data_IF_845593057738
#
_entry.id   IF_845593057738
#
_cell.length_a   1.000
_cell.length_b   1.000
_cell.length_c   1.000
_cell.angle_alpha   90.00
_cell.angle_beta   90.00
_cell.angle_gamma   90.00
#
_symmetry.space_group_name_H-M   'P 1'
#
loop_
_entity.id
_entity.type
_entity.pdbx_description
1 polymer ?
#
# COMPACT_ATOMS: atom_id res chain seq x y z
N UNK A 1 32.45 10.40 -18.25
CA UNK A 1 31.19 11.10 -18.33
C UNK A 1 29.84 10.78 -18.61
N UNK A 2 29.24 9.59 -19.55
CA UNK A 2 27.62 9.53 -19.43
C UNK A 2 27.53 9.03 -18.19
N UNK A 3 27.91 8.87 -17.04
CA UNK A 3 27.94 8.19 -16.00
C UNK A 3 26.91 8.80 -14.96
N UNK A 4 27.71 10.51 -14.91
CA UNK A 4 27.18 11.71 -14.04
C UNK A 4 25.25 11.73 -14.72
N UNK A 5 25.08 11.78 -15.72
CA UNK A 5 23.73 11.85 -16.27
C UNK A 5 23.02 11.26 -15.83
N UNK A 6 23.57 9.56 -15.63
CA UNK A 6 22.41 8.77 -15.03
C UNK A 6 22.44 8.27 -13.37
N UNK A 7 23.11 9.47 -12.99
CA UNK A 7 23.19 9.66 -11.36
C UNK A 7 22.13 10.59 -10.86
N UNK A 8 22.47 11.80 -12.22
CA UNK A 8 21.37 12.98 -12.13
C UNK A 8 20.01 12.05 -12.10
N UNK A 9 19.78 11.67 -13.28
CA UNK A 9 18.75 10.94 -13.51
C UNK A 9 17.76 9.91 -12.68
N UNK A 10 18.93 9.32 -11.45
CA UNK A 10 18.16 8.46 -10.46
C UNK A 10 17.98 9.19 -9.42
N UNK A 11 18.94 10.80 -9.06
CA UNK A 11 18.04 11.64 -7.88
C UNK A 11 16.91 12.11 -8.11
N UNK A 12 17.16 12.68 -9.84
CA UNK A 12 15.23 13.19 -10.28
C UNK A 12 14.43 11.79 -10.12
N UNK A 13 14.61 10.78 -10.65
CA UNK A 13 13.48 9.79 -10.70
C UNK A 13 13.07 9.12 -9.30
N UNK A 14 14.09 9.29 -7.95
CA UNK A 14 13.76 8.78 -7.00
C UNK A 14 12.88 10.06 -6.20
N UNK A 15 13.53 11.45 -6.32
CA UNK A 15 12.79 12.43 -6.25
C UNK A 15 11.12 12.67 -6.50
N UNK A 16 11.18 12.04 -7.72
CA UNK A 16 9.74 12.18 -8.42
C UNK A 16 8.75 10.75 -7.44
N UNK A 17 9.56 9.61 -7.45
CA UNK A 17 9.03 8.51 -6.88
C UNK A 17 8.92 8.65 -6.13
N UNK A 18 9.55 9.49 -4.84
CA UNK A 18 9.34 9.37 -3.14
C UNK A 18 7.96 10.21 -2.93
N UNK A 19 8.27 12.00 -3.58
CA UNK A 19 7.79 13.19 -3.44
C UNK A 19 6.50 13.64 -4.45
N UNK A 20 6.55 13.06 -5.66
CA UNK A 20 5.17 13.33 -6.43
C UNK A 20 4.28 12.10 -5.91
N UNK A 21 4.80 10.84 -5.93
CA UNK A 21 3.68 9.70 -6.25
C UNK A 21 3.54 9.07 -4.70
N UNK A 22 4.57 8.79 -3.90
CA UNK A 22 4.82 8.22 -2.76
C UNK A 22 3.89 8.94 -1.67
N UNK A 23 4.55 10.08 -1.14
CA UNK A 23 4.16 11.17 -0.13
C UNK A 23 2.44 11.82 -0.28
N UNK A 24 2.21 12.19 -1.40
CA UNK A 24 0.46 12.28 -2.15
C UNK A 24 -0.33 11.32 -1.71
N UNK A 25 0.09 9.98 -2.06
CA UNK A 25 -0.66 9.07 -1.96
C UNK A 25 -0.94 8.32 -0.06
N UNK A 26 0.20 8.24 0.15
CA UNK A 26 0.25 7.63 2.21
C UNK A 26 0.63 8.61 2.81
N UNK A 27 1.42 9.49 2.63
CA UNK A 27 1.12 10.66 4.01
C UNK A 27 2.28 10.25 4.88
N UNK A 28 2.83 9.02 4.81
CA UNK A 28 3.76 8.51 6.45
C UNK A 28 5.24 9.30 5.86
N UNK A 29 5.88 10.15 6.69
CA UNK A 29 6.88 10.80 6.59
C UNK A 29 8.21 10.03 6.54
N UNK A 30 8.42 9.17 7.62
CA UNK A 30 8.97 7.96 7.73
C UNK A 30 9.24 6.86 6.96
N UNK A 31 8.67 6.84 5.67
CA UNK A 31 9.43 6.08 4.95
C UNK A 31 9.77 6.67 3.59
N UNK A 32 9.82 7.92 3.81
CA UNK A 32 10.64 9.33 2.47
C UNK A 32 11.93 9.11 2.80
N UNK A 33 12.59 8.70 4.11
CA UNK A 33 14.10 8.77 4.63
C UNK A 33 14.53 7.70 4.03
N UNK A 34 13.56 6.76 3.79
CA UNK A 34 13.68 5.38 3.82
C UNK A 34 13.82 4.81 2.66
N UNK A 35 13.75 5.34 1.41
CA UNK A 35 13.42 5.16 -0.36
C UNK A 35 14.32 5.73 -0.70
N UNK A 36 14.91 6.90 0.00
CA UNK A 36 15.66 8.15 -0.47
C UNK A 36 17.13 7.62 0.04
N UNK A 37 17.25 7.06 1.13
CA UNK A 37 18.72 6.56 1.78
C UNK A 37 19.23 4.95 0.83
N UNK A 38 18.03 4.15 0.65
CA UNK A 38 17.89 2.83 0.18
C UNK A 38 18.63 3.25 -1.51
N UNK A 39 17.69 3.86 -2.42
CA UNK A 39 18.24 4.49 -3.45
C UNK A 39 19.73 4.81 -3.82
N UNK A 40 19.86 6.33 -2.92
CA UNK A 40 21.32 6.63 -3.17
C UNK A 40 22.24 5.66 -2.15
N UNK A 41 21.88 4.75 -1.87
CA UNK A 41 22.97 4.11 -0.79
C UNK A 41 23.13 2.63 -1.75
N UNK A 42 22.38 2.38 -2.64
CA UNK A 42 22.58 1.29 -3.52
C UNK A 42 23.35 1.88 -5.26
N UNK A 43 22.75 3.05 -5.39
CA UNK A 43 23.09 4.13 -6.23
C UNK A 43 24.93 4.15 -6.01
N UNK A 44 25.35 4.38 -4.63
CA UNK A 44 26.71 4.94 -4.44
C UNK A 44 27.30 3.24 -4.46
N UNK A 45 26.91 2.15 -4.01
CA UNK A 45 27.69 0.99 -3.54
C UNK A 45 27.69 0.38 -5.09
N UNK A 46 26.35 0.63 -6.16
CA UNK A 46 26.64 -0.15 -7.47
C UNK A 46 27.66 0.56 -7.83
N UNK A 47 27.67 1.70 -8.19
CA UNK A 47 28.46 2.69 -8.77
C UNK A 47 30.17 2.56 -8.21
N UNK A 48 30.41 2.02 -7.16
CA UNK A 48 31.40 2.10 -6.68
C UNK A 48 32.05 0.42 -7.01
N UNK A 49 30.94 -0.26 -7.19
CA UNK A 49 31.04 -1.92 -7.22
C UNK A 49 31.59 -2.04 -9.12
N UNK A 50 30.75 -1.28 -9.73
CA UNK A 50 30.16 -1.41 -11.22
C UNK A 50 31.30 -1.63 -12.20
N UNK A 51 32.69 -1.09 -11.62
CA UNK A 51 34.06 -1.14 -12.36
C UNK A 51 35.01 -2.68 -12.28
N UNK A 52 34.50 -3.33 -11.11
CA UNK A 52 34.31 -5.00 -11.02
C UNK A 52 33.89 -5.45 -11.72
N UNK A 53 34.48 -7.36 -11.24
CA UNK A 53 33.46 -8.61 -12.17
C UNK A 53 32.69 -8.40 -11.35
N UNK A 54 32.30 -8.06 -10.30
CA UNK A 54 31.22 -8.76 -8.94
C UNK A 54 29.57 -8.50 -9.21
N UNK A 55 29.60 -7.87 -10.57
CA UNK A 55 27.77 -8.10 -11.11
C UNK A 55 27.49 -9.33 -10.36
N UNK A 56 27.71 -10.61 -9.80
CA UNK A 56 26.92 -11.39 -8.96
C UNK A 56 26.63 -10.93 -7.16
N UNK A 57 27.74 -10.86 -6.99
CA UNK A 57 27.75 -9.92 -5.32
C UNK A 57 26.44 -9.07 -5.01
N UNK A 58 26.40 -8.38 -6.15
CA UNK A 58 25.29 -7.14 -5.41
C UNK A 58 24.07 -8.36 -6.04
N UNK A 59 23.53 -8.80 -6.64
CA UNK A 59 22.23 -9.82 -6.80
C UNK A 59 21.77 -10.42 -5.46
N UNK A 60 23.06 -11.23 -4.71
CA UNK A 60 23.27 -11.66 -3.49
C UNK A 60 22.77 -10.94 -2.60
N UNK A 61 23.54 -9.75 -2.22
CA UNK A 61 23.53 -8.53 -1.73
C UNK A 61 21.94 -7.98 -1.86
N UNK A 62 21.38 -8.24 -2.42
CA UNK A 62 19.70 -7.19 -2.69
C UNK A 62 18.93 -8.39 -2.26
N UNK A 63 19.06 -9.91 -2.40
CA UNK A 63 18.77 -10.65 -2.02
C UNK A 63 18.64 -10.85 -0.53
N UNK A 64 19.95 -10.62 0.35
CA UNK A 64 20.04 -10.44 1.48
C UNK A 64 19.37 -9.05 2.45
N UNK A 65 19.52 -7.76 1.78
CA UNK A 65 18.29 -7.22 2.28
C UNK A 65 16.84 -7.39 1.84
N UNK A 66 16.92 -7.80 1.38
CA UNK A 66 15.17 -8.60 1.45
C UNK A 66 14.97 -9.80 1.85
N UNK A 67 15.79 -10.63 2.01
CA UNK A 67 15.14 -11.47 3.19
C UNK A 67 15.36 -10.61 4.63
N UNK A 68 15.97 -9.80 5.07
CA UNK A 68 15.89 -9.09 6.27
C UNK A 68 15.01 -7.92 6.47
N UNK A 69 14.26 -7.39 4.90
CA UNK A 69 13.15 -6.52 4.72
C UNK A 69 11.86 -7.23 5.36
N UNK A 70 12.13 -8.83 4.98
CA UNK A 70 10.52 -9.45 5.51
C UNK A 70 10.83 -9.87 6.91
N UNK A 71 11.78 -9.89 7.70
CA UNK A 71 12.24 -10.05 9.27
C UNK A 71 11.61 -9.20 9.97
N UNK A 72 11.08 -8.29 9.37
CA UNK A 72 11.42 -6.77 10.29
C UNK A 72 9.77 -7.22 10.76
N UNK A 73 9.55 -6.51 12.27
CA UNK A 73 8.54 -6.46 13.38
C UNK A 73 7.27 -5.71 12.99
N UNK A 74 7.67 -4.91 11.75
CA UNK A 74 6.19 -3.93 10.73
C UNK A 74 6.40 -3.95 10.15
N UNK A 75 5.06 -5.06 9.38
CA UNK A 75 4.81 -5.75 8.03
C UNK A 75 4.40 -4.28 7.38
N UNK A 76 5.46 -3.87 6.15
CA UNK A 76 5.57 -3.25 5.17
C UNK A 76 4.07 -3.19 4.41
N UNK A 77 3.44 -2.36 4.45
CA UNK A 77 2.12 -2.36 3.37
C UNK A 77 2.40 -3.23 1.59
N UNK A 78 1.73 -4.31 1.05
CA UNK A 78 2.24 -4.73 0.19
C UNK A 78 2.50 -3.51 -0.70
N UNK A 79 1.87 -2.25 -0.97
CA UNK A 79 2.49 -1.19 -1.42
C UNK A 79 4.03 -0.57 -1.38
N UNK A 80 3.58 -0.89 -0.01
CA UNK A 80 4.82 0.33 0.39
C UNK A 80 6.43 -0.59 -0.04
N UNK A 81 5.85 -2.03 -0.45
CA UNK A 81 7.27 -2.50 -1.12
C UNK A 81 7.27 -2.69 -2.25
N UNK A 82 6.45 -2.20 -3.15
CA UNK A 82 6.19 -2.22 -4.07
C UNK A 82 7.57 -1.01 -4.77
N UNK A 83 7.57 0.61 -4.01
CA UNK A 83 8.18 1.63 -4.06
C UNK A 83 9.60 1.23 -3.36
N UNK A 84 9.41 0.23 -2.45
CA UNK A 84 11.10 -0.22 -2.47
C UNK A 84 11.71 -1.20 -3.32
N UNK A 85 11.07 -1.69 -3.67
CA UNK A 85 11.59 -2.15 -4.45
C UNK A 85 11.75 -1.22 -5.91
N UNK A 86 11.19 -0.22 -6.43
CA UNK A 86 11.27 0.68 -7.33
C UNK A 86 12.75 1.54 -7.00
N UNK A 87 12.89 1.81 -5.83
CA UNK A 87 13.92 2.98 -5.47
C UNK A 87 14.96 1.60 -5.55
N UNK A 88 15.34 0.75 -5.14
CA UNK A 88 16.20 -0.34 -5.55
C UNK A 88 16.65 -0.52 -6.70
N UNK A 89 15.39 -0.35 -8.15
CA UNK A 89 15.92 -0.42 -9.37
C UNK A 89 16.08 0.69 -9.92
N UNK A 90 15.90 1.69 -9.60
CA UNK A 90 16.10 2.98 -9.58
C UNK A 90 17.89 3.10 -9.56
N UNK A 91 17.99 3.11 -8.46
CA UNK A 91 19.66 3.07 -7.78
C UNK A 91 20.42 2.47 -8.42
N UNK A 92 19.95 0.88 -8.89
CA UNK A 92 20.88 0.12 -9.84
C UNK A 92 21.05 0.07 -10.67
N UNK A 93 19.80 0.71 -12.01
CA UNK A 93 20.60 1.06 -13.10
C UNK A 93 21.50 2.15 -13.17
N UNK A 94 20.81 3.25 -12.46
CA UNK A 94 21.71 4.94 -12.12
C UNK A 94 23.47 4.24 -12.14
N UNK A 95 23.39 2.99 -10.65
CA UNK A 95 24.65 2.75 -10.39
C UNK A 95 25.55 1.55 -10.91
N UNK A 96 25.00 0.95 -11.45
CA UNK A 96 25.70 0.20 -12.31
C UNK A 96 25.70 0.82 -13.89
N UNK A 97 25.84 1.81 -14.23
CA UNK A 97 25.53 2.09 -15.77
C UNK A 97 24.70 1.27 -16.96
N UNK A 98 24.46 1.65 -17.80
CA UNK A 98 23.76 0.92 -19.21
C UNK A 98 24.41 1.16 -20.00
N UNK A 99 24.43 -0.17 -21.28
CA UNK A 99 25.06 0.28 -22.70
C UNK A 99 24.75 1.47 -23.15
N UNK A 100 23.20 2.40 -22.76
CA UNK A 100 23.39 3.46 -23.68
C UNK A 100 22.13 3.66 -22.86
N UNK A 101 22.83 5.82 -22.17
CA UNK A 101 22.22 6.54 -21.48
C UNK A 101 20.49 6.89 -21.66
N UNK A 102 19.92 6.49 -23.00
CA UNK A 102 18.88 6.48 -23.44
C UNK A 102 18.00 5.40 -23.08
N UNK A 103 18.37 4.00 -22.76
CA UNK A 103 17.98 3.18 -22.34
C UNK A 103 17.76 2.90 -20.99
N UNK A 104 19.29 3.90 -19.95
CA UNK A 104 18.78 4.31 -18.73
C UNK A 104 17.36 4.84 -18.10
N UNK A 105 17.32 6.07 -19.01
CA UNK A 105 16.05 7.01 -19.07
C UNK A 105 15.18 6.14 -19.21
N UNK A 106 15.22 5.55 -20.33
CA UNK A 106 13.63 4.61 -20.73
C UNK A 106 12.69 3.76 -19.37
N UNK A 107 14.20 3.04 -18.99
CA UNK A 107 13.80 1.79 -17.25
C UNK A 107 13.36 2.60 -16.47
N UNK A 108 14.19 3.69 -16.45
CA UNK A 108 13.56 4.78 -15.02
C UNK A 108 12.69 5.28 -14.79
N UNK A 109 12.05 5.48 -16.48
CA UNK A 109 10.47 6.26 -16.51
C UNK A 109 9.83 5.10 -16.84
N UNK A 110 10.00 4.34 -17.05
CA UNK A 110 8.65 2.89 -17.05
C UNK A 110 8.89 2.56 -15.90
N UNK A 111 9.64 2.48 -15.43
CA UNK A 111 9.50 2.01 -13.54
C UNK A 111 8.66 2.94 -13.01
N UNK A 112 8.59 4.65 -13.31
CA UNK A 112 8.12 5.31 -12.56
C UNK A 112 6.51 5.33 -13.45
N UNK A 113 6.35 5.00 -14.18
CA UNK A 113 4.77 5.26 -15.10
C UNK A 113 4.17 4.01 -14.54
N UNK A 114 4.71 2.56 -14.25
CA UNK A 114 4.26 1.48 -13.53
C UNK A 114 3.62 1.88 -12.48
N UNK A 115 4.45 2.14 -11.98
CA UNK A 115 3.93 2.68 -10.10
C UNK A 115 2.64 3.79 -10.16
N UNK A 116 3.58 4.73 -11.22
CA UNK A 116 2.30 5.52 -10.73
C UNK A 116 0.93 5.33 -11.96
N UNK A 117 0.72 4.16 -12.47
CA UNK A 117 -0.58 4.10 -12.75
C UNK A 117 -0.88 2.64 -11.89
N UNK A 118 -0.24 1.79 -11.65
CA UNK A 118 -0.56 0.64 -10.67
C UNK A 118 -0.85 1.32 -9.63
N UNK A 119 -0.70 2.04 -8.41
CA UNK A 119 -1.12 2.50 -7.34
C UNK A 119 -1.84 3.82 -8.33
N UNK A 120 -2.22 4.47 -8.37
CA UNK A 120 -3.03 5.38 -8.81
C UNK A 120 -4.86 5.65 -8.05
N UNK A 121 -4.90 6.43 -7.05
CA UNK A 121 -6.19 6.03 -6.53
C UNK A 121 -7.36 6.04 -7.08
N UNK A 122 -7.30 6.34 -8.27
CA UNK A 122 -8.67 5.84 -8.94
C UNK A 122 -9.09 5.04 -9.89
N UNK A 123 -8.05 3.83 -10.06
CA UNK A 123 -7.59 2.46 -10.27
C UNK A 123 -8.46 1.71 -9.07
N UNK A 124 -8.82 1.86 -7.76
CA UNK A 124 -9.27 1.23 -6.90
C UNK A 124 -10.24 1.85 -6.10
N UNK A 125 -10.77 2.79 -6.30
CA UNK A 125 -11.78 3.92 -5.82
C UNK A 125 -13.01 3.06 -4.92
N UNK A 126 -13.02 1.67 -5.37
CA UNK A 126 -14.18 0.81 -4.74
C UNK A 126 -13.74 -0.39 -4.09
N UNK A 127 -12.89 -0.78 -3.60
CA UNK A 127 -12.23 -1.24 -2.71
C UNK A 127 -11.71 -0.89 -1.84
N UNK A 128 -12.33 -0.94 -0.37
CA UNK A 128 -12.22 -0.27 0.99
C UNK A 128 -12.34 -1.68 2.11
N UNK A 129 -10.74 -1.55 2.11
CA UNK A 129 -10.23 -2.63 3.39
C UNK A 129 -10.37 -2.02 4.83
N UNK A 130 -11.07 -3.22 5.76
CA UNK A 130 -11.41 -2.05 6.99
C UNK A 130 -11.35 -3.17 8.21
N UNK A 131 -10.34 -3.02 9.27
CA UNK A 131 -10.68 -3.77 10.44
C UNK A 131 -11.70 -3.51 10.99
N UNK A 132 -12.48 -4.15 11.31
CA UNK A 132 -13.56 -3.74 12.57
C UNK A 132 -13.87 -4.42 13.78
N UNK A 133 -13.80 -4.12 14.81
CA UNK A 133 -13.73 -4.72 16.07
C UNK A 133 -15.44 -5.07 16.51
N UNK A 134 -15.95 -6.49 16.47
CA UNK A 134 -17.02 -6.67 16.69
C UNK A 134 -17.18 -7.12 18.23
N UNK A 135 -18.08 -6.35 18.98
CA UNK A 135 -18.63 -6.94 20.62
C UNK A 135 -19.00 -8.11 20.40
N UNK A 136 -19.26 -8.92 19.35
CA UNK A 136 -20.03 -9.97 19.64
C UNK A 136 -18.97 -11.26 18.57
N UNK A 137 -18.90 -12.26 19.44
CA UNK A 137 -18.67 -13.33 18.50
C UNK A 137 -19.42 -14.39 17.88
N UNK A 138 -18.75 -13.80 16.30
CA UNK A 138 -19.72 -14.44 15.18
C UNK A 138 -18.90 -15.64 14.92
N UNK A 139 -19.42 -16.95 14.93
CA UNK A 139 -18.54 -18.75 14.66
C UNK A 139 -18.93 -18.68 13.40
N UNK A 140 -20.34 -17.98 12.80
CA UNK A 140 -20.67 -17.93 11.14
C UNK A 140 -20.18 -17.18 10.30
N UNK A 141 -19.56 -17.74 9.25
CA UNK A 141 -19.45 -16.28 8.28
C UNK A 141 -20.70 -16.15 7.76
N UNK A 142 -21.72 -16.71 7.38
CA UNK A 142 -22.51 -15.86 6.75
C UNK A 142 -23.21 -14.71 7.76
N UNK A 143 -23.26 -14.94 8.71
CA UNK A 143 -23.88 -14.37 9.74
C UNK A 143 -23.16 -12.98 9.64
N UNK A 144 -21.98 -13.23 9.76
CA UNK A 144 -20.85 -11.98 10.03
C UNK A 144 -21.18 -11.27 8.66
N UNK A 145 -20.90 -11.50 7.88
CA UNK A 145 -21.08 -10.75 6.18
C UNK A 145 -22.90 -9.99 6.69
N UNK A 146 -23.76 -10.63 7.15
CA UNK A 146 -24.85 -9.91 6.68
C UNK A 146 -24.85 -9.21 8.05
N UNK A 147 -24.54 -9.07 9.27
CA UNK A 147 -24.32 -8.31 10.36
C UNK A 147 -23.19 -6.96 9.92
N UNK A 148 -22.20 -6.84 9.07
CA UNK A 148 -21.39 -6.03 8.43
C UNK A 148 -21.85 -5.64 7.30
N UNK A 149 -22.50 -6.33 6.77
CA UNK A 149 -23.53 -5.36 5.58
C UNK A 149 -24.09 -4.24 5.89
N UNK A 150 -24.93 -4.81 7.04
CA UNK A 150 -25.69 -4.07 8.21
C UNK A 150 -25.38 -2.69 8.41
N UNK A 151 -24.26 -2.72 9.26
CA UNK A 151 -23.44 -2.02 9.90
C UNK A 151 -22.67 -0.96 8.79
N UNK A 152 -22.10 -1.25 8.01
CA UNK A 152 -21.30 -0.33 6.22
C UNK A 152 -22.25 0.11 5.85
N UNK A 153 -23.10 -0.12 5.52
CA UNK A 153 -24.34 0.30 4.43
C UNK A 153 -23.72 -0.57 3.23
N UNK A 154 -23.02 -0.89 2.76
CA UNK A 154 -22.42 -1.41 2.19
C UNK A 154 -21.79 -2.75 1.34
N UNK A 155 -21.50 -3.23 0.00
CA UNK A 155 -21.57 -4.91 -0.19
C UNK A 155 -20.56 -5.18 0.08
N UNK A 156 -20.52 -6.19 1.15
CA UNK A 156 -19.33 -6.68 1.52
C UNK A 156 -18.84 -8.00 0.57
N UNK A 157 -17.33 -7.92 0.39
CA UNK A 157 -16.71 -8.57 -1.18
C UNK A 157 -15.92 -9.33 -0.29
N UNK A 158 -15.47 -9.09 0.92
CA UNK A 158 -14.74 -10.39 1.37
C UNK A 158 -14.31 -9.57 2.89
N UNK A 159 -14.88 -10.75 4.22
CA UNK A 159 -14.91 -10.58 5.25
C UNK A 159 -13.27 -12.05 5.87
N UNK A 160 -12.77 -11.47 5.93
CA UNK A 160 -11.21 -12.14 6.63
C UNK A 160 -11.12 -12.20 8.32
N UNK A 161 -11.50 -12.89 9.61
CA UNK A 161 -11.66 -12.90 10.81
C UNK A 161 -9.70 -12.91 11.17
N UNK A 162 -9.58 -11.58 11.46
CA UNK A 162 -8.45 -11.98 12.36
C UNK A 162 -7.74 -12.17 13.63
N UNK A 163 -8.75 -12.16 14.37
CA UNK A 163 -8.61 -12.43 15.71
C UNK A 163 -10.08 -12.52 16.09
N UNK A 164 -10.11 -13.63 16.80
CA UNK A 164 -11.46 -14.30 17.40
C UNK A 164 -10.87 -14.15 18.91
N UNK A 165 -11.52 -13.29 19.72
CA UNK A 165 -11.01 -13.25 21.54
C UNK A 165 -12.38 -13.78 21.75
N UNK A 166 -12.65 -15.08 22.07
CA UNK A 166 -14.07 -15.67 22.69
C UNK A 166 -14.01 -15.10 24.06
N UNK A 167 -12.70 -14.46 25.02
CA UNK A 167 -13.12 -14.13 26.43
C UNK A 167 -13.88 -12.95 26.53
N UNK A 168 -13.60 -11.83 25.69
CA UNK A 168 -13.88 -10.51 25.82
C UNK A 168 -15.45 -11.00 24.54
N UNK A 169 -15.71 -11.66 23.90
CA UNK A 169 -16.61 -11.86 23.14
C UNK A 169 -16.16 -10.48 21.48
N UNK A 170 -14.85 -10.12 21.65
CA UNK A 170 -14.66 -9.69 20.56
C UNK A 170 -14.28 -10.47 19.11
N UNK A 171 -14.31 -9.57 18.19
CA UNK A 171 -13.90 -10.57 16.47
C UNK A 171 -13.38 -9.27 15.96
N UNK A 172 -12.09 -9.12 15.07
CA UNK A 172 -11.41 -8.32 14.92
C UNK A 172 -11.32 -9.01 13.36
N UNK A 173 -12.24 -8.71 12.29
CA UNK A 173 -12.38 -8.63 10.93
C UNK A 173 -11.48 -7.83 9.94
N UNK A 174 -11.19 -8.17 9.25
CA UNK A 174 -10.94 -7.28 7.96
C UNK A 174 -12.00 -7.39 6.98
N UNK A 175 -12.34 -6.36 6.24
CA UNK A 175 -13.46 -6.42 5.50
C UNK A 175 -13.48 -5.67 4.28
N UNK A 176 -13.48 -6.15 3.27
CA UNK A 176 -13.31 -5.43 2.18
C UNK A 176 -14.99 -4.89 1.81
N UNK A 177 -14.90 -3.95 1.14
CA UNK A 177 -16.45 -3.61 1.14
C UNK A 177 -16.25 -2.69 0.21
N UNK A 178 -17.22 -2.47 -1.06
CA UNK A 178 -17.72 -1.19 -1.65
C UNK A 178 -19.39 -0.72 -1.65
N UNK A 179 -19.51 0.85 -1.52
CA UNK A 179 -20.63 1.17 -0.86
C UNK A 179 -21.28 1.39 -2.02
N UNK A 180 -22.73 1.45 -1.95
CA UNK A 180 -23.67 1.62 -2.86
C UNK A 180 -23.63 2.91 -2.79
N UNK A 181 -23.10 3.12 -4.56
CA UNK A 181 -24.32 4.99 -4.89
C UNK A 181 -25.37 4.66 -4.40
N UNK A 182 -26.09 5.69 -3.52
CA UNK A 182 -26.77 5.95 -3.32
C UNK A 182 -28.07 5.92 -3.49
N UNK A 183 -29.45 5.09 -2.23
CA UNK A 183 -30.17 6.51 -1.66
C UNK A 183 -30.65 5.68 -0.77
N UNK A 184 -30.23 6.33 0.38
CA UNK A 184 -31.47 5.73 2.21
C UNK A 184 -32.86 6.34 1.40
N UNK A 185 -33.37 5.51 1.30
CA UNK A 185 -34.72 5.78 2.02
C UNK A 185 -34.84 5.39 3.40
N UNK A 186 -34.81 6.26 4.35
CA UNK A 186 -34.81 5.99 6.00
C UNK A 186 -36.16 5.55 5.84
N UNK A 187 -36.55 4.44 6.99
CA UNK A 187 -38.07 3.75 7.41
C UNK A 187 -38.38 5.34 8.26
N UNK A 188 -39.43 5.25 7.60
CA UNK A 188 -39.88 6.40 8.30
C UNK A 188 -40.68 6.27 9.98
N UNK A 189 -39.71 7.04 10.69
CA UNK A 189 -40.51 6.32 12.10
C UNK A 189 -41.51 7.00 12.47
N UNK A 190 -42.08 5.92 12.89
CA UNK A 190 -43.77 5.49 13.11
C UNK A 190 -44.11 6.36 14.53
N UNK A 191 -44.66 7.07 13.93
CA UNK A 191 -45.63 8.26 14.76
C UNK A 191 -45.97 7.16 16.12
N UNK A 192 -45.84 7.58 17.33
CA UNK A 192 -46.35 6.74 18.26
C UNK A 192 -48.10 7.34 18.42
N UNK A 193 -48.96 6.58 18.11
CA UNK A 193 -50.67 7.02 18.44
C UNK A 193 -51.09 7.89 19.44
N UNK A 194 -51.53 8.98 19.35
CA UNK A 194 -51.93 9.49 20.70
C UNK A 194 -52.92 9.31 21.78
N UNK A 195 -52.70 8.93 22.88
CA UNK A 195 -53.49 8.17 24.01
C UNK A 195 -54.47 8.33 24.06
N UNK A 196 -55.95 7.78 23.92
CA UNK A 196 -57.26 8.39 24.28
C UNK A 196 -57.57 8.13 25.74
N UNK A 197 -57.50 9.98 26.22
CA UNK A 197 -58.01 10.34 27.44
C UNK A 197 -59.16 10.14 27.81
N UNK A 198 -60.20 8.94 28.00
CA UNK A 198 -61.41 9.72 28.89
C UNK A 198 -61.34 9.86 30.07
N UNK A 199 -61.66 11.17 29.97
CA UNK A 199 -62.31 11.48 31.23
C UNK A 199 -63.81 11.96 31.72
N UNK A 200 -64.79 11.25 32.95
CA UNK A 200 -66.04 11.44 32.95
C UNK A 200 -66.10 12.57 33.46
#
# INVERSE_FOLDING_TARGET
MPDYALFAADLVAVTILTFALYFPRHRRRDLVVAYLGVNVGVLAVSAALGSSTVGAGLGLGLFGVLSIIRLRSTELAQSEVAYYFSALALGLIGGLGVTSPAMGLGLMALILVTIAVGDHPRLLRRYRSQTIVLDQAFGDETALVAHLERLLGARVHAASVQRLDLVNDTTWVDVRYSLHGRAVAAPAAEQPAPAVVVAR
#
